data_IF_516046272347
#
_entry.id   IF_516046272347
#
_cell.length_a   1.000
_cell.length_b   1.000
_cell.length_c   1.000
_cell.angle_alpha   90.00
_cell.angle_beta   90.00
_cell.angle_gamma   90.00
#
_symmetry.space_group_name_H-M   'P 1'
#
loop_
_entity.id
_entity.type
_entity.pdbx_description
1 polymer ?
#
# COMPACT_ATOMS: atom_id res chain seq x y z
N UNK A 1 -7.75 -34.84 2.42
CA UNK A 1 -6.67 -33.88 2.58
C UNK A 1 -7.06 -32.68 3.20
N UNK A 2 -6.79 -32.40 4.94
CA UNK A 2 -7.76 -31.75 5.20
C UNK A 2 -7.29 -30.01 4.97
N UNK A 3 -8.27 -29.37 4.94
CA UNK A 3 -8.28 -28.19 4.02
C UNK A 3 -8.43 -27.53 5.57
N UNK A 4 -7.72 -27.47 6.69
CA UNK A 4 -8.20 -26.59 7.79
C UNK A 4 -6.73 -25.76 7.41
N UNK A 5 -6.54 -25.11 6.60
CA UNK A 5 -5.85 -23.77 6.53
C UNK A 5 -6.07 -22.97 7.94
N UNK A 6 -7.33 -22.87 8.48
CA UNK A 6 -7.37 -21.73 9.36
C UNK A 6 -7.15 -22.53 10.34
N UNK A 7 -6.14 -21.97 11.26
CA UNK A 7 -6.32 -22.48 12.07
C UNK A 7 -6.88 -20.89 13.27
N UNK A 8 -7.06 -21.55 15.01
CA UNK A 8 -7.57 -20.86 15.58
C UNK A 8 -7.11 -19.53 16.19
N UNK A 9 -5.19 -19.52 15.86
CA UNK A 9 -4.11 -18.39 15.47
C UNK A 9 -4.77 -17.40 14.87
N UNK A 10 -5.05 -17.96 13.52
CA UNK A 10 -5.40 -16.83 12.60
C UNK A 10 -6.23 -16.00 13.11
N UNK A 11 -7.61 -16.63 13.08
CA UNK A 11 -8.77 -15.91 13.45
C UNK A 11 -8.56 -14.86 14.95
N UNK A 12 -7.81 -15.27 15.62
CA UNK A 12 -7.31 -13.85 17.02
C UNK A 12 -7.34 -12.73 16.08
N UNK A 13 -6.64 -12.88 15.10
CA UNK A 13 -5.56 -11.22 13.85
C UNK A 13 -6.87 -10.64 13.64
N UNK A 14 -7.53 -11.64 13.13
CA UNK A 14 -9.25 -10.23 12.83
C UNK A 14 -10.40 -10.30 14.26
N UNK A 15 -9.71 -9.44 14.60
CA UNK A 15 -10.56 -9.31 15.72
C UNK A 15 -11.82 -8.27 15.42
N UNK A 16 -12.82 -8.92 15.26
CA UNK A 16 -14.14 -8.08 15.11
C UNK A 16 -15.13 -9.13 13.64
N UNK A 17 -14.87 -9.69 12.91
CA UNK A 17 -14.97 -10.80 12.18
C UNK A 17 -15.56 -11.97 12.93
N UNK A 18 -16.99 -12.33 12.40
CA UNK A 18 -17.55 -13.63 13.09
C UNK A 18 -17.01 -14.62 11.92
N UNK A 19 -17.10 -15.53 12.63
CA UNK A 19 -16.70 -17.03 12.25
C UNK A 19 -17.65 -17.14 10.57
N UNK A 20 -18.67 -16.55 10.77
CA UNK A 20 -19.39 -16.78 9.42
C UNK A 20 -18.88 -15.79 8.22
N UNK A 21 -18.46 -14.57 8.49
CA UNK A 21 -17.58 -13.72 8.23
C UNK A 21 -16.38 -14.24 7.62
N UNK A 22 -15.83 -15.01 8.65
CA UNK A 22 -13.91 -15.20 7.79
C UNK A 22 -14.18 -16.62 7.12
N UNK A 23 -15.10 -17.51 7.62
CA UNK A 23 -15.70 -18.23 5.91
C UNK A 23 -15.72 -17.90 4.45
N UNK A 24 -16.38 -16.97 4.62
CA UNK A 24 -16.96 -16.09 3.25
C UNK A 24 -15.62 -15.84 2.95
N UNK A 25 -14.79 -15.01 3.68
CA UNK A 25 -13.33 -14.42 3.33
C UNK A 25 -12.84 -15.35 2.96
N UNK A 26 -12.50 -16.50 3.47
CA UNK A 26 -11.65 -17.63 2.57
C UNK A 26 -12.16 -18.11 1.75
N UNK A 27 -13.78 -18.30 1.17
CA UNK A 27 -14.05 -18.42 -0.42
C UNK A 27 -14.11 -17.33 -0.83
N UNK A 28 -13.42 -16.09 -0.74
CA UNK A 28 -13.20 -15.16 -1.66
C UNK A 28 -11.98 -15.15 -2.37
N UNK A 29 -10.81 -15.43 -1.03
CA UNK A 29 -9.71 -15.50 -1.18
C UNK A 29 -9.13 -16.51 -2.36
N UNK A 30 -10.35 -17.56 -2.06
CA UNK A 30 -9.91 -19.14 -3.39
C UNK A 30 -10.35 -18.57 -4.02
N UNK A 31 -11.12 -17.63 -4.84
CA UNK A 31 -11.77 -17.31 -5.93
C UNK A 31 -10.72 -16.39 -6.94
N UNK A 32 -9.63 -15.74 -6.36
CA UNK A 32 -8.86 -14.69 -6.31
C UNK A 32 -7.00 -15.34 -6.64
N UNK A 33 -7.22 -17.11 -6.05
CA UNK A 33 -6.02 -17.38 -6.13
C UNK A 33 -4.92 -17.16 -5.32
N UNK A 34 -6.30 -16.22 -4.02
CA UNK A 34 -5.03 -16.07 -2.57
C UNK A 34 -5.35 -16.81 -1.62
N UNK A 35 -4.75 -17.59 -1.00
CA UNK A 35 -5.16 -18.38 0.52
C UNK A 35 -4.83 -16.98 1.61
N UNK A 36 -5.18 -17.58 2.46
CA UNK A 36 -5.07 -16.53 3.64
C UNK A 36 -4.00 -16.31 4.00
N UNK A 37 -2.97 -17.34 4.37
CA UNK A 37 -1.82 -17.04 4.37
C UNK A 37 -0.82 -16.32 2.91
N UNK A 38 -1.01 -16.09 2.36
CA UNK A 38 -0.82 -15.42 1.13
C UNK A 38 -1.11 -14.06 1.54
N UNK A 39 -2.23 -13.77 1.98
CA UNK A 39 -2.64 -12.14 2.86
C UNK A 39 -1.83 -11.76 4.34
N UNK A 40 -1.91 -13.06 4.79
CA UNK A 40 -0.67 -12.63 6.19
C UNK A 40 1.09 -12.47 5.38
N UNK A 41 1.67 -13.92 4.52
CA UNK A 41 2.92 -13.04 4.55
C UNK A 41 2.79 -12.31 3.12
N UNK A 42 2.39 -11.63 2.81
CA UNK A 42 2.01 -10.22 2.27
C UNK A 42 2.21 -8.89 2.89
N UNK A 43 1.60 -8.90 4.30
CA UNK A 43 1.46 -7.78 5.04
C UNK A 43 3.09 -8.13 5.76
N UNK A 44 3.18 -9.05 6.01
CA UNK A 44 4.31 -9.50 6.98
C UNK A 44 5.65 -8.73 6.32
N UNK A 45 5.07 -8.72 4.76
CA UNK A 45 6.64 -8.80 4.08
C UNK A 45 6.76 -7.46 4.09
N UNK A 46 5.54 -6.75 3.81
CA UNK A 46 5.67 -5.10 3.95
C UNK A 46 6.16 -4.26 4.98
N UNK A 47 5.79 -5.15 5.91
CA UNK A 47 6.55 -4.42 7.34
C UNK A 47 7.87 -4.85 7.92
N UNK A 48 8.05 -6.24 7.19
CA UNK A 48 9.55 -6.66 7.36
C UNK A 48 10.39 -4.93 6.24
N UNK A 49 9.62 -4.88 5.76
CA UNK A 49 10.88 -4.19 4.42
C UNK A 49 10.78 -2.76 5.00
N UNK A 50 9.81 -2.67 5.91
CA UNK A 50 9.97 -1.12 6.72
C UNK A 50 10.71 -1.53 7.90
N UNK A 51 10.88 -2.55 8.57
CA UNK A 51 10.96 -2.78 10.30
C UNK A 51 9.63 -2.10 10.87
N UNK A 52 8.59 -2.05 10.62
CA UNK A 52 7.44 -2.03 11.23
C UNK A 52 7.16 -3.05 11.95
N UNK A 53 6.17 -3.01 13.47
CA UNK A 53 5.11 -4.62 13.81
C UNK A 53 4.33 -4.31 12.97
N UNK A 54 3.71 -6.17 13.12
CA UNK A 54 2.40 -6.08 12.14
C UNK A 54 1.17 -5.37 12.67
N UNK A 55 0.46 -4.64 11.75
CA UNK A 55 -1.20 -4.08 12.20
C UNK A 55 -2.24 -5.42 12.78
N UNK A 56 -2.96 -4.89 13.44
CA UNK A 56 -4.05 -5.56 13.84
C UNK A 56 -5.24 -5.68 12.42
N UNK A 57 -5.30 -6.81 11.85
CA UNK A 57 -5.88 -6.68 10.57
C UNK A 57 -7.71 -6.77 10.65
N UNK A 58 -8.23 -6.10 9.63
CA UNK A 58 -9.53 -6.34 9.96
C UNK A 58 -10.27 -6.34 8.19
N UNK A 59 -10.92 -7.20 8.01
CA UNK A 59 -11.96 -6.93 6.84
C UNK A 59 -13.17 -6.94 6.91
N UNK A 60 -13.55 -5.27 6.27
CA UNK A 60 -14.58 -4.64 5.85
C UNK A 60 -15.45 -5.68 5.31
N UNK A 61 -16.46 -6.32 5.40
CA UNK A 61 -17.27 -7.05 4.29
C UNK A 61 -18.43 -6.03 3.83
N UNK A 62 -19.02 -5.46 4.66
CA UNK A 62 -20.22 -4.90 4.33
C UNK A 62 -20.22 -3.78 3.26
N UNK A 63 -18.92 -2.71 3.94
CA UNK A 63 -18.84 -1.56 3.04
C UNK A 63 -17.40 -1.26 2.99
N UNK A 64 -17.34 0.07 2.42
CA UNK A 64 -16.02 0.85 2.47
C UNK A 64 -16.27 1.75 3.28
N UNK A 65 -15.55 1.90 4.65
CA UNK A 65 -15.31 2.63 5.82
C UNK A 65 -15.17 4.10 4.67
N UNK A 66 -15.59 4.95 4.96
CA UNK A 66 -16.23 6.16 4.16
C UNK A 66 -15.86 6.48 2.83
N UNK A 67 -16.28 5.66 2.23
CA UNK A 67 -15.97 5.32 0.57
C UNK A 67 -14.45 4.45 0.37
N UNK A 68 -13.65 4.36 1.14
CA UNK A 68 -12.27 3.80 0.96
C UNK A 68 -12.21 2.62 0.88
N UNK A 69 -11.73 2.05 -0.19
CA UNK A 69 -11.00 0.65 -0.45
C UNK A 69 -10.17 0.11 0.76
N UNK A 70 -9.18 0.41 1.59
CA UNK A 70 -8.23 0.04 2.39
C UNK A 70 -8.07 1.65 3.24
N UNK A 71 -8.28 1.40 4.23
CA UNK A 71 -7.31 2.40 5.33
C UNK A 71 -6.09 1.97 6.27
N UNK A 72 -5.16 2.07 6.75
CA UNK A 72 -4.98 2.84 7.88
C UNK A 72 -5.00 3.32 8.89
N UNK A 73 -5.54 3.38 10.49
CA UNK A 73 -5.00 3.93 11.40
C UNK A 73 -3.96 3.83 12.49
N UNK A 74 -3.27 4.58 12.25
CA UNK A 74 -2.00 4.42 12.95
C UNK A 74 -2.00 5.18 13.97
N UNK A 75 -2.07 4.80 15.57
CA UNK A 75 -1.66 5.21 16.59
C UNK A 75 -0.22 5.99 16.96
N UNK A 76 -0.52 7.43 16.83
CA UNK A 76 0.78 8.20 17.35
C UNK A 76 1.35 7.53 18.65
N UNK A 77 2.49 6.89 18.50
CA UNK A 77 3.22 6.56 19.81
C UNK A 77 3.24 4.98 20.06
N UNK A 78 1.73 4.25 19.71
CA UNK A 78 1.81 3.13 19.72
C UNK A 78 1.47 2.65 18.49
N UNK A 79 2.20 0.82 18.46
CA UNK A 79 1.94 -0.12 17.04
C UNK A 79 0.64 -0.90 17.59
N UNK A 80 0.53 -0.95 18.76
CA UNK A 80 0.07 -1.93 19.56
C UNK A 80 -1.88 -1.58 19.15
N UNK A 81 -2.23 -0.48 19.02
CA UNK A 81 -3.40 0.15 18.18
C UNK A 81 -3.75 0.07 16.37
N UNK A 82 -2.25 -0.46 16.22
CA UNK A 82 -2.38 -0.33 14.63
C UNK A 82 -3.21 -1.01 14.12
N UNK A 83 -4.26 -0.72 13.09
CA UNK A 83 -5.45 -1.03 12.12
C UNK A 83 -5.24 -0.93 10.98
N UNK A 84 -4.73 -2.11 9.89
CA UNK A 84 -5.18 -2.09 8.54
C UNK A 84 -6.41 -2.91 8.32
N UNK A 85 -7.42 -2.32 7.39
CA UNK A 85 -8.06 -2.67 7.00
C UNK A 85 -8.73 -2.38 5.64
N UNK A 86 -9.36 -3.55 5.04
CA UNK A 86 -9.59 -3.57 3.57
C UNK A 86 -10.63 -4.30 3.16
N UNK A 87 -11.26 -4.06 1.92
CA UNK A 87 -12.28 -4.87 1.48
C UNK A 87 -11.52 -5.60 0.10
N UNK A 88 -11.84 -6.87 0.48
CA UNK A 88 -11.57 -7.72 -0.84
C UNK A 88 -11.81 -7.46 -2.17
N UNK A 89 -13.33 -7.50 -1.86
CA UNK A 89 -14.32 -7.06 -3.05
C UNK A 89 -14.11 -6.26 -4.31
N UNK A 90 -13.46 -4.90 -3.23
CA UNK A 90 -13.30 -3.60 -3.61
C UNK A 90 -11.87 -4.19 -4.58
N UNK A 91 -10.50 -4.65 -4.07
CA UNK A 91 -9.60 -4.82 -4.11
C UNK A 91 -9.26 -5.86 -5.77
N UNK A 92 -10.31 -6.44 -5.53
CA UNK A 92 -10.64 -7.04 -6.59
C UNK A 92 -11.27 -6.09 -8.16
N UNK A 93 -12.51 -5.86 -7.70
CA UNK A 93 -12.81 -4.92 -8.76
C UNK A 93 -11.99 -3.68 -9.15
N UNK A 94 -10.68 -3.47 -8.21
CA UNK A 94 -9.67 -2.64 -8.62
C UNK A 94 -8.36 -3.25 -9.36
N UNK A 95 -8.75 -4.61 -10.00
CA UNK A 95 -7.70 -5.96 -10.40
C UNK A 95 -6.40 -6.43 -9.73
N UNK A 96 -6.98 -6.05 -8.20
CA UNK A 96 -5.41 -6.65 -7.23
C UNK A 96 -6.04 -8.47 -7.22
N UNK A 97 -5.43 -8.94 -8.28
CA UNK A 97 -5.70 -10.06 -8.31
C UNK A 97 -4.36 -11.14 -8.43
N UNK A 98 -3.36 -10.22 -7.97
CA UNK A 98 -2.49 -11.56 -7.74
C UNK A 98 -1.61 -11.36 -6.74
N UNK A 99 -0.85 -11.85 -5.89
CA UNK A 99 -0.10 -11.95 -4.68
C UNK A 99 1.19 -10.93 -4.54
N UNK A 100 1.60 -10.65 -6.08
CA UNK A 100 2.45 -9.36 -6.22
C UNK A 100 1.66 -8.25 -5.82
N UNK A 101 0.56 -7.96 -6.85
CA UNK A 101 -0.33 -7.00 -6.75
C UNK A 101 -1.08 -6.45 -5.32
N UNK A 102 -1.12 -7.76 -4.86
CA UNK A 102 -1.46 -7.51 -3.04
C UNK A 102 -0.66 -6.90 -2.22
N UNK A 103 0.60 -7.75 -2.19
CA UNK A 103 1.65 -7.19 -1.63
C UNK A 103 2.27 -6.11 -1.67
N UNK A 104 2.17 -5.44 -3.06
CA UNK A 104 2.26 -4.19 -2.94
C UNK A 104 1.29 -3.28 -2.76
N UNK A 105 0.73 -3.16 -2.78
CA UNK A 105 -0.88 -2.79 -1.80
C UNK A 105 -0.65 -2.79 -0.59
N UNK A 106 -0.47 -4.07 -0.21
CA UNK A 106 0.01 -3.76 1.60
C UNK A 106 1.53 -2.80 1.57
N UNK A 107 2.41 -2.59 1.05
CA UNK A 107 3.38 -1.94 1.08
C UNK A 107 2.63 -0.20 0.75
N UNK A 108 2.24 -0.11 0.35
CA UNK A 108 1.61 1.19 -0.27
C UNK A 108 1.27 1.67 1.14
N UNK A 109 0.53 0.58 1.85
CA UNK A 109 -0.18 0.87 2.96
C UNK A 109 0.65 1.23 4.50
N UNK A 110 1.45 0.19 4.47
CA UNK A 110 2.65 -0.30 5.48
C UNK A 110 3.12 1.15 5.49
N UNK A 111 3.72 1.91 3.83
CA UNK A 111 4.25 3.21 3.86
C UNK A 111 3.53 4.82 4.19
N UNK A 112 2.20 4.06 4.79
CA UNK A 112 1.75 5.36 5.73
C UNK A 112 2.18 5.57 7.24
N UNK A 113 2.26 4.33 7.53
CA UNK A 113 3.44 4.24 8.82
C UNK A 113 4.41 4.84 8.64
N UNK A 114 4.98 4.63 7.85
CA UNK A 114 6.61 4.94 8.50
C UNK A 114 6.53 6.45 8.20
N UNK A 115 5.84 6.92 7.03
CA UNK A 115 5.78 8.30 6.74
C UNK A 115 5.38 9.26 7.93
N UNK A 116 4.21 9.12 8.74
CA UNK A 116 3.66 9.43 10.04
C UNK A 116 5.13 9.32 10.97
N UNK A 117 5.80 8.69 11.02
CA UNK A 117 7.17 8.97 12.01
C UNK A 117 7.95 9.44 11.45
N UNK A 118 8.12 9.95 10.25
CA UNK A 118 9.07 10.53 9.30
C UNK A 118 8.91 12.00 9.42
N UNK A 119 9.76 12.71 10.17
CA UNK A 119 10.01 14.18 10.14
C UNK A 119 9.96 14.76 9.11
N UNK A 120 9.85 14.05 7.50
CA UNK A 120 10.35 14.95 6.20
C UNK A 120 9.29 16.14 5.85
N UNK A 121 10.70 17.20 5.88
CA UNK A 121 10.17 18.72 5.44
C UNK A 121 9.39 18.12 4.28
N UNK A 122 7.72 18.40 3.95
CA UNK A 122 7.35 18.63 2.51
C UNK A 122 6.85 17.38 2.39
N UNK A 123 6.69 16.44 2.76
CA UNK A 123 5.68 15.11 2.57
C UNK A 123 4.23 15.02 3.83
N UNK A 124 4.52 15.96 4.83
CA UNK A 124 3.44 15.91 5.88
C UNK A 124 2.48 17.48 5.45
N UNK A 125 2.79 18.61 4.19
CA UNK A 125 2.50 19.52 3.77
C UNK A 125 1.19 19.54 3.39
N UNK A 126 1.45 18.29 2.20
CA UNK A 126 0.23 17.56 1.17
C UNK A 126 -0.58 16.34 1.51
N UNK A 127 -2.11 16.22 1.51
CA UNK A 127 -2.18 14.45 1.48
C UNK A 127 -1.85 14.37 0.17
N UNK A 128 -1.55 14.34 -1.17
CA UNK A 128 -1.00 14.00 -2.46
C UNK A 128 0.23 13.52 -2.38
N UNK A 129 0.90 14.67 -1.60
CA UNK A 129 2.43 14.29 -1.49
C UNK A 129 2.57 13.11 -0.58
N UNK A 130 1.90 12.80 0.19
CA UNK A 130 1.96 11.91 1.33
C UNK A 130 1.89 10.24 0.89
N UNK A 131 0.78 10.77 -0.42
CA UNK A 131 0.31 9.09 -1.41
C UNK A 131 1.28 9.16 -2.52
N UNK A 132 1.93 10.08 -2.86
CA UNK A 132 3.05 9.40 -3.93
C UNK A 132 4.75 9.39 -3.31
N UNK A 133 4.37 9.24 -1.71
CA UNK A 133 5.81 9.17 -1.26
C UNK A 133 5.24 7.47 -1.05
N UNK A 134 4.19 7.13 -0.70
CA UNK A 134 4.14 5.45 -0.36
C UNK A 134 3.81 4.97 -1.87
N UNK A 135 3.25 5.61 -2.69
CA UNK A 135 3.37 5.04 -3.91
C UNK A 135 4.88 4.65 -4.11
N UNK A 136 6.01 5.36 -4.11
CA UNK A 136 7.56 5.33 -4.30
C UNK A 136 8.30 4.53 -3.56
N UNK A 137 7.40 4.55 -2.11
CA UNK A 137 8.21 3.30 -1.70
C UNK A 137 7.30 2.13 -2.14
N UNK A 138 6.28 1.83 -2.57
CA UNK A 138 5.63 0.66 -2.64
C UNK A 138 6.69 -0.07 -4.20
N UNK A 139 6.88 1.07 -5.25
CA UNK A 139 7.77 1.08 -6.24
C UNK A 139 9.21 0.77 -5.82
N UNK A 140 9.54 0.90 -4.61
CA UNK A 140 11.35 0.84 -4.39
C UNK A 140 11.29 -0.89 -3.98
N UNK A 141 9.74 -1.25 -3.60
CA UNK A 141 10.13 -2.56 -2.74
C UNK A 141 10.10 -3.65 -4.37
N UNK A 142 9.12 -3.44 -4.81
CA UNK A 142 8.64 -3.91 -5.90
C UNK A 142 10.19 -4.02 -7.24
N UNK A 143 11.15 -3.05 -7.07
CA UNK A 143 12.12 -3.40 -7.92
C UNK A 143 13.56 -3.81 -7.09
N UNK A 144 13.29 -3.93 -5.84
CA UNK A 144 14.51 -4.62 -5.10
C UNK A 144 14.05 -6.00 -4.91
N UNK A 145 12.84 -6.34 -5.17
CA UNK A 145 12.20 -8.09 -4.42
C UNK A 145 11.72 -8.62 -6.03
N UNK A 146 11.69 -7.90 -7.35
CA UNK A 146 11.68 -8.55 -8.83
C UNK A 146 9.91 -8.69 -8.74
N UNK A 147 9.25 -7.66 -8.01
CA UNK A 147 8.03 -8.19 -8.15
C UNK A 147 7.36 -7.47 -9.13
N UNK A 148 6.13 -8.27 -10.02
CA UNK A 148 5.38 -7.73 -11.23
C UNK A 148 4.38 -6.87 -10.76
N UNK A 149 4.96 -4.97 -10.96
CA UNK A 149 4.31 -4.03 -10.39
C UNK A 149 2.60 -4.09 -11.86
N UNK A 150 3.07 -4.48 -12.56
CA UNK A 150 2.08 -4.40 -14.07
C UNK A 150 0.46 -3.75 -14.04
N UNK A 151 -0.15 -5.03 -13.18
CA UNK A 151 -1.64 -4.87 -12.62
C UNK A 151 -1.37 -3.70 -12.00
N UNK A 152 -0.64 -3.01 -10.62
CA UNK A 152 -0.90 -1.91 -10.13
C UNK A 152 -0.82 -0.63 -10.69
N UNK A 153 0.25 -0.90 -11.69
CA UNK A 153 0.24 0.60 -12.41
C UNK A 153 -0.66 0.89 -13.48
N UNK A 154 -1.33 -0.66 -14.30
CA UNK A 154 -2.72 0.03 -14.87
C UNK A 154 -3.60 0.18 -14.36
N UNK A 155 -3.88 -0.49 -13.12
CA UNK A 155 -5.23 0.25 -11.92
C UNK A 155 -5.20 1.66 -11.51
N UNK A 156 -4.09 2.11 -11.43
CA UNK A 156 -3.60 3.29 -11.25
C UNK A 156 -3.70 4.25 -12.53
N UNK A 157 -3.64 4.04 -12.98
CA UNK A 157 -3.82 5.29 -14.15
C UNK A 157 -5.08 5.15 -14.98
N UNK A 158 -6.38 4.33 -14.43
CA UNK A 158 -7.54 4.51 -14.71
C UNK A 158 -8.36 5.49 -13.30
N UNK A 159 -7.50 5.47 -12.57
CA UNK A 159 -8.05 5.64 -11.59
C UNK A 159 -7.98 7.52 -11.50
N UNK A 160 -9.15 8.59 -11.49
CA UNK A 160 -9.20 9.80 -11.27
C UNK A 160 -8.43 10.41 -9.84
N UNK A 161 -8.06 11.62 -9.93
CA UNK A 161 -7.80 12.26 -9.03
C UNK A 161 -8.72 12.66 -7.65
N UNK A 162 -8.56 12.76 -6.80
CA UNK A 162 -9.60 12.90 -5.73
C UNK A 162 -8.92 13.70 -4.45
N UNK A 163 -9.95 14.45 -3.29
CA UNK A 163 -9.05 15.30 -2.18
C UNK A 163 -8.30 14.83 -1.90
N UNK A 164 -7.73 13.02 -1.62
CA UNK A 164 -7.04 12.29 -0.96
C UNK A 164 -6.19 11.95 -1.94
N UNK A 165 -6.67 11.83 -3.45
CA UNK A 165 -5.39 10.86 -3.66
C UNK A 165 -4.88 11.58 -4.92
N UNK A 166 -4.00 11.46 -5.51
CA UNK A 166 -3.39 12.16 -7.13
C UNK A 166 -3.85 11.41 -7.75
N UNK A 167 -3.84 11.90 -9.37
CA UNK A 167 -4.32 11.21 -10.68
C UNK A 167 -3.55 10.14 -10.58
N UNK A 168 -4.17 9.14 -11.06
CA UNK A 168 -3.37 7.58 -11.20
C UNK A 168 -2.52 7.28 -12.33
N UNK A 169 -2.09 8.49 -13.22
CA UNK A 169 -0.87 8.92 -14.08
C UNK A 169 -0.40 9.38 -13.31
N UNK A 170 -0.06 10.18 -12.57
CA UNK A 170 1.10 10.57 -11.67
C UNK A 170 1.23 9.49 -10.67
N UNK A 171 0.48 9.04 -9.83
CA UNK A 171 0.78 7.57 -9.14
C UNK A 171 1.89 6.72 -10.05
N UNK A 172 1.18 6.61 -11.02
CA UNK A 172 2.40 5.23 -11.67
C UNK A 172 3.31 5.71 -12.11
N UNK A 173 3.76 7.35 -12.16
CA UNK A 173 5.24 7.62 -12.49
C UNK A 173 5.95 7.20 -10.82
N UNK A 174 5.67 7.92 -10.20
CA UNK A 174 5.82 8.11 -8.94
C UNK A 174 6.60 5.75 -8.25
N UNK A 175 5.37 4.95 -8.82
CA UNK A 175 5.72 3.65 -8.45
C UNK A 175 6.99 3.51 -9.48
N UNK A 176 7.04 3.47 -10.63
CA UNK A 176 7.88 3.31 -11.63
C UNK A 176 9.16 3.97 -11.40
N UNK A 177 9.51 5.22 -10.68
CA UNK A 177 10.51 5.88 -10.53
C UNK A 177 10.98 5.17 -9.31
N UNK A 178 10.45 4.91 -8.52
CA UNK A 178 10.95 4.03 -7.18
C UNK A 178 11.69 2.71 -6.80
N UNK A 179 10.84 1.93 -8.92
CA UNK A 179 11.30 0.90 -8.99
C UNK A 179 12.65 1.18 -9.55
N UNK A 180 12.74 2.08 -10.48
CA UNK A 180 14.21 1.87 -11.17
C UNK A 180 15.15 3.00 -10.14
N UNK A 181 14.50 3.59 -9.18
CA UNK A 181 15.58 4.14 -8.18
C UNK A 181 16.52 3.17 -7.34
N UNK A 182 15.30 2.25 -7.00
CA UNK A 182 16.02 1.43 -5.50
C UNK A 182 16.80 0.26 -6.47
N UNK A 183 16.85 -0.26 -7.52
CA UNK A 183 17.52 -0.73 -8.38
C UNK A 183 18.85 -0.36 -8.62
N UNK A 184 18.81 0.87 -9.07
CA UNK A 184 20.24 1.76 -9.37
C UNK A 184 20.60 1.98 -8.10
N UNK A 185 20.09 2.05 -6.83
CA UNK A 185 21.07 2.56 -5.59
C UNK A 185 21.64 0.72 -4.98
N UNK A 186 20.86 -0.21 -5.54
CA UNK A 186 21.49 -1.52 -5.00
C UNK A 186 22.35 -1.78 -6.33
N UNK A 187 22.14 -1.48 -7.32
CA UNK A 187 23.71 -2.22 -8.47
C UNK A 187 24.84 -1.30 -7.96
N UNK A 188 24.51 0.20 -7.57
CA UNK A 188 25.67 0.86 -7.34
C UNK A 188 26.26 1.14 -5.89
N UNK A 189 25.38 -0.21 -4.97
CA UNK A 189 25.96 -0.62 -3.60
C UNK A 189 25.50 1.06 -2.61
N UNK A 190 24.79 1.85 -2.59
CA UNK A 190 23.92 2.75 -2.10
C UNK A 190 23.29 2.28 -0.96
N UNK A 191 23.38 2.46 0.37
CA UNK A 191 22.78 2.35 1.25
C UNK A 191 20.84 2.02 1.28
N UNK A 192 20.28 1.19 1.67
CA UNK A 192 18.91 1.29 0.81
C UNK A 192 17.98 1.50 2.29
N UNK A 193 18.47 2.18 3.20
CA UNK A 193 17.31 3.07 3.93
C UNK A 193 16.52 3.83 3.85
N UNK A 194 15.33 3.50 4.43
CA UNK A 194 14.07 4.50 4.12
C UNK A 194 14.04 5.96 3.97
N UNK A 195 15.55 6.91 4.91
CA UNK A 195 16.07 8.02 4.82
C UNK A 195 16.66 8.42 3.23
N UNK A 196 17.54 7.24 2.95
CA UNK A 196 17.60 7.70 1.35
C UNK A 196 17.10 7.50 0.69
N UNK A 197 15.78 6.28 0.82
CA UNK A 197 14.75 6.44 0.01
C UNK A 197 14.00 7.58 -0.17
N UNK A 198 13.92 7.94 0.74
CA UNK A 198 12.81 9.10 0.85
C UNK A 198 13.87 10.39 0.39
N UNK A 199 14.75 10.43 0.51
CA UNK A 199 15.89 11.86 -0.25
C UNK A 199 15.49 11.77 -1.54
N UNK A 200 15.51 10.57 -2.07
CA UNK A 200 14.75 10.29 -3.79
C UNK A 200 14.01 10.61 -4.09
N UNK A 201 13.21 9.95 -3.41
CA UNK A 201 11.45 10.80 -3.89
C UNK A 201 11.61 12.25 -3.30
N UNK A 202 12.58 12.86 -2.46
CA UNK A 202 12.14 14.64 -2.55
C UNK A 202 13.30 14.91 -3.54
N UNK A 203 13.96 14.64 -4.43
CA UNK A 203 14.58 15.14 -5.73
C UNK A 203 13.68 14.71 -6.67
N UNK A 204 13.13 13.28 -6.60
CA UNK A 204 12.14 13.19 -7.91
C UNK A 204 10.89 14.00 -8.25
N UNK A 205 10.53 14.51 -6.85
CA UNK A 205 9.09 15.04 -6.42
C UNK A 205 9.44 16.71 -6.45
N UNK A 206 10.37 17.40 -6.26
CA UNK A 206 11.18 18.47 -6.75
C UNK A 206 11.13 18.57 -8.28
N UNK A 207 12.03 17.97 -8.77
CA UNK A 207 11.76 17.84 -10.56
C UNK A 207 10.78 17.52 -11.40
N UNK A 208 9.65 17.15 -10.46
CA UNK A 208 8.10 17.08 -10.88
C UNK A 208 7.02 18.32 -10.49
N UNK A 209 7.67 18.60 -9.59
CA UNK A 209 6.39 19.72 -8.81
C UNK A 209 5.82 20.92 -9.61
N UNK A 210 6.14 21.16 -10.75
CA UNK A 210 5.09 22.01 -11.83
C UNK A 210 4.00 20.84 -12.59
N UNK A 211 4.43 19.25 -12.52
CA UNK A 211 3.12 18.59 -12.82
C UNK A 211 2.55 18.23 -11.78
N UNK A 212 2.77 18.04 -10.56
CA UNK A 212 2.13 18.29 -9.57
C UNK A 212 1.02 18.95 -9.19
N UNK A 213 1.71 20.51 -9.65
CA UNK A 213 0.84 21.28 -9.09
C UNK A 213 -0.41 21.76 -10.29
N UNK A 214 0.27 20.98 -11.77
CA UNK A 214 -0.60 21.23 -12.67
C UNK A 214 -2.01 20.16 -12.61
N UNK A 215 -1.49 19.01 -12.14
CA UNK A 215 -2.53 18.16 -11.54
C UNK A 215 -3.95 18.58 -10.51
N UNK A 216 -2.91 19.23 -9.24
CA UNK A 216 -3.88 19.55 -8.54
C UNK A 216 -4.37 21.15 -9.08
N UNK A 217 -3.91 21.94 -9.52
CA UNK A 217 -4.84 23.04 -10.27
C UNK A 217 -5.86 22.66 -10.86
N UNK A 218 -6.04 21.80 -12.23
CA UNK A 218 -6.76 21.44 -12.70
C UNK A 218 -7.72 20.47 -11.99
N UNK A 219 -7.58 19.53 -10.64
CA UNK A 219 -8.48 18.84 -9.80
C UNK A 219 -9.51 20.19 -8.91
N UNK A 220 -8.55 21.17 -8.51
CA UNK A 220 -9.18 22.80 -7.43
C UNK A 220 -9.66 23.50 -8.45
N UNK A 221 -10.22 23.42 -9.82
CA UNK A 221 -10.40 24.27 -10.68
C UNK A 221 -11.99 23.84 -10.74
N UNK A 222 -12.56 24.69 -10.01
CA UNK A 222 -14.05 24.74 -10.10
C UNK A 222 -14.42 25.78 -10.98
#
# INVERSE_FOLDING_TARGET
>A
MNDNIFNKEWYKRFNHVSMDEFLKMSQRFKKFGLTPKDVEDAIKSACDFFHIPMPRMIQDLTNVHNGQTMFVNFNPGSYEDDVLCFNMQQLVDMKVDSKDAFSLVMTHECAHRVLQNTQFPGINNGIWEHELAADFLMGCRAGLWGMDDSKIRVGLILTNASPTHPEGALRALFVRHGMYKAIEMRDNSIPLSIQNLLNEFMAYRQENLEQIHHFQRKFYRF
#
